data_IF_395123731037
#
_entry.id   IF_395123731037
#
_cell.length_a   1.000
_cell.length_b   1.000
_cell.length_c   1.000
_cell.angle_alpha   90.00
_cell.angle_beta   90.00
_cell.angle_gamma   90.00
#
_symmetry.space_group_name_H-M   'P 1'
#
loop_
_entity.id
_entity.type
_entity.pdbx_description
1 polymer ?
#
# COMPACT_ATOMS: atom_id res chain seq x y z
N UNK A 1 -30.50 7.11 70.99
CA UNK A 1 -30.02 8.00 70.01
C UNK A 1 -28.70 8.57 69.70
N UNK A 2 -28.68 8.93 68.66
CA UNK A 2 -26.91 8.97 67.67
C UNK A 2 -26.65 7.73 67.35
N UNK A 3 -26.93 7.70 66.13
CA UNK A 3 -26.50 8.58 64.55
C UNK A 3 -25.48 7.82 64.33
N UNK A 4 -25.19 6.77 63.59
CA UNK A 4 -24.28 6.26 62.16
C UNK A 4 -22.88 7.07 61.97
N UNK A 5 -21.93 6.32 62.28
CA UNK A 5 -20.54 7.10 61.38
C UNK A 5 -20.47 6.30 60.05
N UNK A 6 -20.41 7.10 58.99
CA UNK A 6 -19.99 6.85 57.40
C UNK A 6 -18.35 6.80 57.82
N UNK A 7 -17.88 5.77 57.58
CA UNK A 7 -16.67 5.20 57.43
C UNK A 7 -16.21 5.36 55.89
N UNK A 8 -15.76 6.53 55.54
CA UNK A 8 -14.71 6.34 53.96
C UNK A 8 -13.28 5.45 53.94
N UNK A 9 -13.72 4.32 53.53
CA UNK A 9 -12.21 3.48 52.86
C UNK A 9 -11.82 4.45 51.86
N UNK A 10 -10.42 5.18 51.87
CA UNK A 10 -9.56 5.47 50.98
C UNK A 10 -9.35 4.37 50.10
N UNK A 11 -9.44 4.17 48.62
CA UNK A 11 -9.66 3.48 47.93
C UNK A 11 -7.43 3.75 47.21
N UNK A 12 -6.96 2.91 47.97
CA UNK A 12 -5.70 3.00 47.03
C UNK A 12 -5.89 2.50 45.81
N UNK A 13 -5.25 3.45 44.81
CA UNK A 13 -4.94 3.26 43.28
C UNK A 13 -3.84 2.51 43.44
N UNK A 14 -3.92 0.90 43.15
CA UNK A 14 -2.53 -0.11 43.30
C UNK A 14 -2.03 0.56 41.45
N UNK A 15 -1.39 0.97 41.39
CA UNK A 15 -0.31 1.56 40.31
C UNK A 15 0.76 0.27 39.82
N UNK A 16 -0.21 -0.41 39.38
CA UNK A 16 0.80 -1.81 39.35
C UNK A 16 1.45 -1.57 37.50
N UNK A 17 2.19 -1.48 37.89
CA UNK A 17 3.30 -0.98 36.97
C UNK A 17 3.63 -2.70 36.38
N UNK A 18 2.99 -2.89 35.22
CA UNK A 18 3.41 -4.05 34.43
C UNK A 18 4.56 -4.01 33.99
N UNK A 19 6.00 -4.29 34.34
CA UNK A 19 7.10 -3.91 33.74
C UNK A 19 7.44 -5.56 33.39
N UNK A 20 7.13 -6.09 32.47
CA UNK A 20 8.10 -6.66 31.66
C UNK A 20 7.76 -7.60 30.36
N UNK A 21 7.74 -6.68 29.29
CA UNK A 21 7.72 -7.47 28.39
C UNK A 21 10.16 -7.33 27.56
N UNK A 22 10.68 -7.90 28.44
CA UNK A 22 11.89 -8.09 28.05
C UNK A 22 11.75 -8.96 26.83
N UNK A 23 11.22 -8.67 25.67
CA UNK A 23 11.22 -9.30 24.48
C UNK A 23 12.24 -9.20 24.15
N UNK A 24 13.87 -9.26 24.41
CA UNK A 24 14.99 -9.79 23.70
C UNK A 24 14.64 -9.40 21.97
N UNK A 25 15.13 -8.65 21.70
CA UNK A 25 16.09 -9.31 19.90
C UNK A 25 16.23 -10.14 20.04
N UNK A 26 15.50 -11.45 20.03
CA UNK A 26 16.17 -12.29 19.40
C UNK A 26 16.84 -12.15 17.90
N UNK A 27 18.04 -11.86 17.86
CA UNK A 27 18.60 -11.95 16.49
C UNK A 27 18.48 -13.34 15.68
N UNK A 28 16.30 -13.06 15.60
CA UNK A 28 16.01 -14.17 14.06
C UNK A 28 16.63 -13.74 13.43
N UNK A 29 17.48 -15.04 12.37
CA UNK A 29 18.26 -15.39 11.53
C UNK A 29 17.35 -14.77 10.48
N UNK A 30 17.26 -14.18 9.63
CA UNK A 30 16.07 -14.11 8.75
C UNK A 30 15.81 -15.18 8.26
N UNK A 31 14.51 -15.71 7.53
CA UNK A 31 14.08 -16.68 6.70
C UNK A 31 14.78 -16.14 5.60
N UNK A 32 15.27 -17.61 5.08
CA UNK A 32 15.87 -17.36 3.73
C UNK A 32 14.43 -17.40 2.62
N UNK A 33 14.89 -16.73 1.78
CA UNK A 33 14.11 -16.39 -0.20
C UNK A 33 15.11 -17.22 -1.15
N UNK A 34 14.33 -18.00 -1.38
CA UNK A 34 14.73 -18.92 -2.37
C UNK A 34 13.90 -18.20 -3.91
N UNK A 35 14.59 -17.57 -4.78
CA UNK A 35 14.22 -17.22 -5.71
C UNK A 35 14.05 -18.32 -6.58
N UNK A 36 12.56 -18.56 -7.10
CA UNK A 36 12.05 -19.82 -7.79
C UNK A 36 11.57 -19.66 -9.52
N UNK A 37 11.66 -18.04 -9.42
CA UNK A 37 11.06 -17.90 -10.98
C UNK A 37 11.54 -16.26 -11.21
N UNK A 38 11.70 -16.08 -12.59
CA UNK A 38 11.59 -14.64 -12.90
C UNK A 38 11.08 -14.81 -14.67
N UNK A 39 10.27 -13.27 -14.25
CA UNK A 39 9.08 -13.45 -15.88
C UNK A 39 9.19 -11.81 -16.04
N UNK A 40 9.94 -11.97 -17.75
CA UNK A 40 9.78 -10.91 -18.34
C UNK A 40 11.04 -10.71 -19.57
N UNK A 41 11.08 -10.17 -20.57
CA UNK A 41 11.82 -10.65 -21.32
C UNK A 41 12.23 -8.94 -22.54
N UNK A 42 13.35 -8.51 -22.68
CA UNK A 42 13.39 -7.79 -23.42
C UNK A 42 12.91 -8.10 -25.22
N UNK A 43 13.10 -9.31 -25.41
CA UNK A 43 12.99 -9.89 -26.86
C UNK A 43 11.48 -10.34 -27.41
N UNK A 44 11.09 -10.83 -26.08
CA UNK A 44 9.90 -11.10 -26.65
C UNK A 44 8.54 -9.69 -26.09
N UNK A 45 7.45 -9.42 -26.89
CA UNK A 45 6.45 -8.10 -26.55
C UNK A 45 5.50 -8.72 -25.97
N UNK A 46 5.59 -9.92 -25.51
CA UNK A 46 4.01 -10.71 -25.17
C UNK A 46 4.86 -10.85 -23.68
N UNK A 47 5.95 -10.74 -23.00
CA UNK A 47 6.96 -10.83 -21.74
C UNK A 47 7.41 -9.82 -21.67
N UNK A 48 7.34 -9.22 -22.12
CA UNK A 48 8.24 -7.48 -21.72
C UNK A 48 7.51 -6.58 -21.44
N UNK A 49 7.79 -6.47 -20.38
CA UNK A 49 7.09 -5.47 -18.85
C UNK A 49 7.85 -3.90 -18.72
N UNK A 50 6.57 -2.62 -19.42
CA UNK A 50 6.89 -2.02 -18.97
C UNK A 50 7.03 -1.20 -17.39
N UNK A 51 5.88 -1.07 -17.48
CA UNK A 51 5.51 -0.79 -15.45
C UNK A 51 4.54 -1.72 -15.06
N UNK A 52 5.05 -2.29 -13.84
CA UNK A 52 4.00 -3.37 -12.84
C UNK A 52 3.68 -2.81 -11.66
N UNK A 53 2.15 -1.74 -12.04
CA UNK A 53 1.66 -1.09 -10.60
C UNK A 53 1.56 -2.22 -9.34
N UNK A 54 0.76 -3.50 -10.41
CA UNK A 54 -0.09 -4.13 -9.06
C UNK A 54 -0.03 -5.65 -9.93
N UNK A 55 0.06 -6.63 -8.99
CA UNK A 55 -0.34 -8.19 -9.74
C UNK A 55 -0.95 -8.95 -8.56
N UNK A 56 -1.97 -9.55 -9.28
CA UNK A 56 -2.99 -10.37 -8.78
C UNK A 56 -2.36 -11.74 -8.55
N UNK A 57 -2.42 -12.68 -7.66
CA UNK A 57 -2.20 -13.98 -7.93
C UNK A 57 -3.85 -15.06 -7.64
N UNK A 58 -3.92 -15.67 -8.42
CA UNK A 58 -5.17 -16.78 -8.83
C UNK A 58 -4.64 -17.88 -7.98
N UNK A 59 -5.56 -18.79 -7.03
CA UNK A 59 -5.50 -19.96 -6.07
C UNK A 59 -4.31 -21.32 -6.44
N UNK A 60 -4.90 -21.05 -8.00
CA UNK A 60 -4.19 -21.88 -8.73
C UNK A 60 -2.78 -21.08 -9.57
N UNK A 61 -2.25 -20.39 -8.86
CA UNK A 61 -0.97 -19.62 -8.79
C UNK A 61 -0.93 -18.91 -10.07
N UNK A 62 -2.01 -18.69 -11.04
CA UNK A 62 -2.43 -17.50 -12.15
C UNK A 62 -1.89 -16.79 -11.64
N UNK A 63 -1.19 -15.66 -12.72
CA UNK A 63 -0.48 -14.28 -12.32
C UNK A 63 -1.49 -13.20 -13.32
N UNK A 64 -1.66 -12.04 -13.05
CA UNK A 64 -2.55 -11.39 -13.36
C UNK A 64 -1.46 -9.94 -13.31
N UNK A 65 -0.92 -9.49 -14.16
CA UNK A 65 0.08 -8.38 -14.42
C UNK A 65 -0.36 -7.41 -14.73
N UNK A 66 -0.69 -6.20 -14.45
CA UNK A 66 -1.21 -4.73 -15.21
C UNK A 66 0.02 -4.42 -15.92
N UNK A 67 -0.20 -3.80 -17.05
CA UNK A 67 0.50 -3.08 -18.18
C UNK A 67 -0.11 -1.76 -17.89
N UNK A 68 -0.12 -0.54 -17.64
CA UNK A 68 -0.75 0.42 -17.85
C UNK A 68 -0.85 1.17 -19.07
N UNK A 69 0.77 1.23 -19.38
CA UNK A 69 0.92 2.13 -20.87
C UNK A 69 0.55 1.41 -21.95
N UNK A 70 0.23 0.36 -22.00
CA UNK A 70 -0.01 -0.70 -23.37
C UNK A 70 -1.73 -1.18 -22.93
N UNK A 71 -2.60 -0.16 -21.91
CA UNK A 71 -4.07 -0.64 -21.79
C UNK A 71 -4.02 -1.77 -21.87
N UNK A 72 -3.43 -3.04 -21.13
CA UNK A 72 -3.88 -4.12 -20.56
C UNK A 72 -3.58 -5.15 -19.53
N UNK A 73 -3.64 -6.34 -19.15
CA UNK A 73 -3.68 -7.10 -18.27
C UNK A 73 -2.95 -8.47 -18.97
N UNK A 74 -1.70 -8.35 -18.64
CA UNK A 74 -0.97 -9.90 -19.17
C UNK A 74 -1.21 -11.19 -17.86
N UNK A 75 -1.13 -12.00 -18.45
CA UNK A 75 -1.72 -13.23 -17.67
C UNK A 75 -0.86 -14.63 -17.88
N UNK A 76 -0.15 -14.54 -16.78
CA UNK A 76 1.24 -16.05 -16.98
C UNK A 76 0.23 -16.85 -16.00
N UNK A 77 0.93 -18.78 -16.55
CA UNK A 77 0.87 -19.46 -15.73
C UNK A 77 1.45 -19.72 -14.28
N UNK A 78 1.17 -20.94 -13.52
CA UNK A 78 2.29 -20.93 -12.26
C UNK A 78 3.49 -20.99 -12.79
N UNK A 79 3.71 -21.33 -14.05
CA UNK A 79 5.06 -22.10 -14.71
C UNK A 79 5.73 -20.95 -14.71
N UNK A 80 4.90 -19.48 -15.05
CA UNK A 80 5.49 -18.37 -15.81
C UNK A 80 5.42 -17.99 -17.21
N UNK A 81 4.85 -18.99 -18.00
CA UNK A 81 4.24 -19.18 -19.03
C UNK A 81 2.89 -18.24 -19.61
N UNK A 82 3.60 -17.59 -20.10
CA UNK A 82 2.36 -16.21 -20.96
C UNK A 82 1.28 -17.21 -21.48
N UNK A 83 0.10 -16.71 -21.02
CA UNK A 83 -1.38 -17.50 -21.80
C UNK A 83 -1.54 -16.40 -22.36
N UNK A 84 -2.04 -15.07 -22.44
CA UNK A 84 -2.81 -14.31 -23.26
C UNK A 84 -2.97 -12.97 -22.51
N UNK A 85 -3.33 -12.01 -23.03
CA UNK A 85 -3.81 -10.79 -22.38
C UNK A 85 -5.02 -10.44 -22.75
N UNK A 86 -5.36 -9.60 -21.61
CA UNK A 86 -7.14 -8.85 -21.61
C UNK A 86 -6.86 -7.48 -21.78
N UNK A 87 -7.81 -7.46 -22.60
CA UNK A 87 -8.06 -5.75 -22.75
C UNK A 87 -7.15 -5.18 -23.77
N UNK A 88 -7.39 -4.19 -24.17
CA UNK A 88 -6.77 -2.88 -25.54
C UNK A 88 -6.86 -1.28 -25.18
N UNK A 89 -6.19 -0.85 -25.49
CA UNK A 89 -6.68 0.66 -25.32
C UNK A 89 -7.49 0.91 -26.54
N UNK A 90 -8.79 1.92 -25.90
CA UNK A 90 -10.02 1.62 -26.07
C UNK A 90 -11.07 2.46 -25.05
N UNK A 91 -12.52 2.04 -25.24
CA UNK A 91 -13.39 2.66 -24.65
C UNK A 91 -14.70 1.42 -24.47
N UNK A 92 -14.35 0.60 -25.21
CA UNK A 92 -15.51 -0.40 -25.81
C UNK A 92 -15.49 -1.46 -24.56
N UNK A 93 -16.39 -2.83 -24.30
CA UNK A 93 -16.36 -3.23 -23.51
C UNK A 93 -14.77 -4.17 -23.48
N UNK A 94 -14.54 -4.18 -22.17
CA UNK A 94 -12.98 -5.08 -21.88
C UNK A 94 -12.21 -4.30 -22.28
N UNK A 95 -11.86 -2.76 -22.76
CA UNK A 95 -11.28 -1.65 -23.41
C UNK A 95 -10.71 -1.26 -22.10
N UNK A 96 -9.80 -0.43 -21.99
CA UNK A 96 -8.73 0.62 -20.98
C UNK A 96 -8.50 1.67 -22.17
N UNK A 97 -8.88 2.92 -20.86
CA UNK A 97 -8.13 4.47 -21.59
C UNK A 97 -7.01 4.08 -20.46
N UNK A 98 -7.53 4.10 -19.00
CA UNK A 98 -6.44 4.63 -17.93
C UNK A 98 -6.82 3.07 -16.95
N UNK A 99 -6.06 1.63 -16.94
CA UNK A 99 -5.78 0.72 -16.47
C UNK A 99 -5.12 1.19 -14.99
N UNK A 100 -5.99 0.93 -13.96
CA UNK A 100 -5.74 2.28 -12.48
C UNK A 100 -5.57 1.01 -11.20
N UNK A 101 -6.50 -0.14 -11.33
CA UNK A 101 -7.01 -1.06 -9.63
C UNK A 101 -7.27 -1.91 -10.98
N UNK A 102 -7.15 -3.53 -10.11
CA UNK A 102 -7.71 -4.59 -10.09
C UNK A 102 -6.94 -5.36 -8.88
N UNK A 103 -8.00 -6.68 -9.35
CA UNK A 103 -7.89 -7.76 -8.07
C UNK A 103 -8.45 -8.79 -8.63
N UNK A 104 -8.44 -9.94 -7.24
CA UNK A 104 -9.42 -11.07 -7.79
C UNK A 104 -10.76 -10.79 -6.92
N UNK A 105 -11.49 -11.71 -7.10
CA UNK A 105 -12.91 -12.09 -6.29
C UNK A 105 -13.43 -13.58 -6.43
N UNK A 106 -12.91 -14.81 -6.15
CA UNK A 106 -12.77 -15.99 -6.42
C UNK A 106 -12.28 -16.08 -8.15
N UNK A 107 -12.90 -16.55 -8.92
CA UNK A 107 -12.34 -16.92 -10.36
C UNK A 107 -12.60 -15.55 -10.79
N UNK A 108 -13.31 -14.60 -11.12
CA UNK A 108 -13.48 -13.03 -11.89
C UNK A 108 -12.35 -12.51 -10.98
N UNK A 109 -11.67 -11.70 -12.41
CA UNK A 109 -10.75 -10.51 -12.54
C UNK A 109 -11.24 -9.03 -12.34
N UNK A 110 -11.40 -8.34 -11.56
CA UNK A 110 -12.24 -6.71 -11.49
C UNK A 110 -10.62 -6.13 -12.18
N UNK A 111 -11.05 -4.95 -12.82
CA UNK A 111 -10.45 -4.19 -13.21
C UNK A 111 -11.08 -2.61 -13.18
N UNK A 112 -10.14 -1.31 -12.74
CA UNK A 112 -10.72 -0.04 -12.89
C UNK A 112 -10.05 0.66 -13.75
N UNK A 113 -10.81 1.09 -14.91
CA UNK A 113 -10.61 2.53 -15.51
C UNK A 113 -10.94 3.80 -14.44
N UNK A 114 -9.80 4.27 -15.20
CA UNK A 114 -9.86 5.83 -13.50
C UNK A 114 -9.97 6.83 -14.38
N UNK A 115 -10.07 6.67 -15.85
CA UNK A 115 -10.47 7.87 -16.75
C UNK A 115 -11.59 7.37 -17.37
N UNK A 116 -12.48 6.58 -17.55
CA UNK A 116 -13.72 6.07 -18.15
C UNK A 116 -14.96 6.10 -16.33
N UNK A 117 -14.01 6.04 -15.14
CA UNK A 117 -14.88 6.37 -14.20
C UNK A 117 -15.74 4.60 -13.97
N UNK A 118 -15.14 3.87 -14.54
CA UNK A 118 -15.79 2.54 -14.91
C UNK A 118 -15.07 1.06 -14.13
N UNK A 119 -15.50 0.53 -13.49
CA UNK A 119 -14.99 -1.19 -13.62
C UNK A 119 -15.41 -2.02 -14.16
N UNK A 120 -14.34 -3.14 -14.68
CA UNK A 120 -14.74 -4.10 -15.73
C UNK A 120 -14.16 -5.11 -15.02
N UNK A 121 -15.24 -6.72 -15.36
CA UNK A 121 -15.39 -7.38 -14.83
C UNK A 121 -15.10 -8.50 -15.91
N UNK A 122 -14.30 -9.94 -15.46
CA UNK A 122 -13.31 -10.79 -16.53
C UNK A 122 -13.81 -11.98 -16.23
N UNK A 123 -14.12 -13.07 -16.44
CA UNK A 123 -13.90 -14.70 -15.95
C UNK A 123 -12.23 -15.06 -16.27
N UNK A 124 -11.98 -16.60 -15.74
CA UNK A 124 -10.66 -16.81 -15.29
C UNK A 124 -9.97 -17.06 -16.83
N UNK A 125 -10.89 -17.21 -18.03
CA UNK A 125 -10.60 -16.93 -19.51
C UNK A 125 -10.19 -15.91 -20.14
N UNK A 126 -10.72 -14.25 -19.26
CA UNK A 126 -10.34 -13.57 -20.34
C UNK A 126 -11.43 -12.68 -20.92
N UNK A 127 -12.59 -13.38 -20.50
CA UNK A 127 -13.60 -12.94 -21.85
C UNK A 127 -14.05 -11.77 -20.49
N UNK A 128 -14.62 -10.66 -21.21
CA UNK A 128 -15.53 -9.81 -20.52
C UNK A 128 -16.81 -10.02 -20.61
N UNK A 129 -17.09 -9.88 -19.36
CA UNK A 129 -18.93 -10.16 -19.18
C UNK A 129 -19.86 -9.42 -18.69
N UNK A 130 -19.30 -7.83 -17.79
CA UNK A 130 -19.88 -7.02 -17.19
C UNK A 130 -18.78 -5.49 -17.04
N UNK A 131 -19.51 -4.98 -17.01
CA UNK A 131 -18.73 -3.31 -16.63
C UNK A 131 -19.69 -2.32 -16.34
N UNK A 132 -19.67 -1.69 -15.07
CA UNK A 132 -20.51 -0.68 -14.19
C UNK A 132 -19.42 0.46 -14.33
N UNK A 133 -20.32 1.53 -14.80
CA UNK A 133 -19.74 2.80 -14.37
C UNK A 133 -19.44 3.21 -12.68
N UNK A 134 -18.82 3.58 -12.26
CA UNK A 134 -18.49 3.95 -11.10
C UNK A 134 -19.48 5.52 -10.64
N UNK A 135 -20.59 5.01 -9.66
CA UNK A 135 -21.43 6.49 -9.24
C UNK A 135 -20.96 7.19 -8.70
N UNK A 136 -21.07 8.71 -8.81
CA UNK A 136 -20.51 9.77 -7.65
C UNK A 136 -20.31 9.38 -6.58
N UNK A 137 -19.09 10.18 -5.91
CA UNK A 137 -18.59 9.38 -4.40
C UNK A 137 -19.99 9.22 -3.51
N UNK A 138 -20.38 8.36 -2.89
CA UNK A 138 -21.50 8.37 -2.04
C UNK A 138 -20.64 8.96 -0.78
N UNK A 139 -19.25 9.61 -0.50
CA UNK A 139 -18.66 9.73 0.23
C UNK A 139 -18.16 11.15 0.87
N UNK A 140 -19.17 12.13 -0.01
CA UNK A 140 -18.68 13.51 0.05
C UNK A 140 -18.59 14.18 -1.12
N UNK A 141 -19.24 15.43 -1.67
CA UNK A 141 -19.61 15.95 -3.05
C UNK A 141 -18.13 16.07 -3.47
N UNK A 142 -16.92 16.69 -2.44
CA UNK A 142 -15.98 16.89 -2.79
C UNK A 142 -15.16 15.58 -3.59
N UNK A 143 -15.41 14.42 -3.71
CA UNK A 143 -14.83 13.64 -4.37
C UNK A 143 -15.67 12.70 -5.54
N UNK A 144 -14.77 13.18 -6.47
CA UNK A 144 -15.57 12.58 -8.04
C UNK A 144 -15.93 11.44 -7.81
N UNK A 145 -14.95 10.08 -7.50
CA UNK A 145 -15.43 8.39 -7.58
C UNK A 145 -15.19 7.77 -6.01
N UNK A 146 -15.44 6.44 -6.16
CA UNK A 146 -15.11 5.83 -5.07
C UNK A 146 -14.58 4.46 -5.31
N UNK A 147 -13.23 4.11 -6.08
CA UNK A 147 -12.67 3.26 -6.79
C UNK A 147 -13.03 1.78 -5.40
N UNK A 148 -13.11 0.66 -6.05
CA UNK A 148 -12.32 -0.15 -5.15
C UNK A 148 -11.13 -0.39 -4.78
N UNK A 149 -10.90 -0.34 -3.18
CA UNK A 149 -9.67 -1.20 -3.05
C UNK A 149 -9.67 -2.72 -2.84
N UNK A 150 -10.63 -3.24 -3.08
CA UNK A 150 -11.12 -4.87 -2.98
C UNK A 150 -12.35 -5.49 -2.33
N UNK A 151 -12.84 -6.55 -2.53
CA UNK A 151 -13.78 -7.46 -2.24
C UNK A 151 -13.53 -7.89 -1.08
N UNK A 152 -14.82 -8.04 0.18
CA UNK A 152 -14.86 -8.89 1.41
C UNK A 152 -15.65 -9.92 0.29
N UNK A 153 -15.23 -11.35 1.43
CA UNK A 153 -15.56 -12.39 1.58
C UNK A 153 -17.55 -12.62 1.11
N UNK A 154 -18.09 -11.71 2.14
CA UNK A 154 -19.15 -11.67 1.58
C UNK A 154 -19.56 -11.15 0.27
N UNK A 155 -19.28 -10.49 -0.20
CA UNK A 155 -18.97 -9.65 -1.75
C UNK A 155 -19.50 -8.42 -1.71
N UNK A 156 -19.25 -7.83 -0.44
CA UNK A 156 -19.04 -6.15 -0.01
C UNK A 156 -17.90 -5.91 -0.70
N UNK A 157 -17.81 -4.48 -1.14
CA UNK A 157 -16.57 -3.75 -1.45
C UNK A 157 -15.87 -2.83 -0.41
N UNK A 158 -14.58 -3.10 -0.26
CA UNK A 158 -13.87 -1.95 0.54
C UNK A 158 -13.48 -0.97 -0.40
N UNK A 159 -14.49 0.67 -0.35
CA UNK A 159 -13.67 1.36 -1.06
C UNK A 159 -13.41 3.09 -0.59
N UNK A 160 -12.72 3.67 -1.55
CA UNK A 160 -11.41 4.62 -0.99
C UNK A 160 -11.52 6.01 -1.75
N UNK A 161 -12.40 7.45 -1.71
CA UNK A 161 -12.50 7.73 -3.20
C UNK A 161 -11.17 8.16 -3.79
N UNK A 162 -11.42 8.60 -4.92
CA UNK A 162 -10.28 9.51 -5.18
C UNK A 162 -9.75 10.92 -4.93
N UNK A 163 -9.01 11.07 -4.54
CA UNK A 163 -8.83 12.38 -3.55
C UNK A 163 -7.68 13.19 -4.52
N UNK A 164 -8.74 14.36 -4.86
CA UNK A 164 -8.25 15.69 -5.60
C UNK A 164 -6.97 16.42 -5.19
N UNK A 165 -5.93 16.42 -6.02
CA UNK A 165 -4.22 16.70 -5.58
C UNK A 165 -4.44 18.30 -4.58
N UNK A 166 -4.79 18.66 -5.32
CA UNK A 166 -5.03 19.82 -4.13
C UNK A 166 -5.49 19.68 -2.79
N UNK A 167 -6.73 18.78 -2.48
CA UNK A 167 -7.20 18.36 -1.01
C UNK A 167 -6.19 17.51 -0.61
N UNK A 168 -4.74 16.93 -1.00
CA UNK A 168 -4.39 16.01 -0.65
C UNK A 168 -3.03 16.99 -0.34
N UNK A 169 -2.88 17.89 -0.98
CA UNK A 169 -1.78 19.29 -0.48
C UNK A 169 -2.28 19.83 0.72
N UNK A 170 -3.65 20.33 1.04
CA UNK A 170 -4.22 21.23 1.88
C UNK A 170 -3.89 21.24 3.21
N UNK A 171 -3.15 20.20 3.95
CA UNK A 171 -2.59 20.25 5.12
C UNK A 171 -1.66 19.04 5.22
N UNK A 172 -1.62 19.09 6.46
CA UNK A 172 -0.18 18.01 7.07
C UNK A 172 -0.71 16.81 7.45
N UNK A 173 -2.06 16.73 7.13
CA UNK A 173 -2.74 15.43 8.27
C UNK A 173 -4.45 15.67 7.23
N UNK A 174 -4.65 15.13 5.94
CA UNK A 174 -6.03 14.76 5.04
C UNK A 174 -6.67 13.24 6.17
N UNK A 175 -7.77 13.38 6.23
CA UNK A 175 -8.77 11.95 6.99
C UNK A 175 -9.64 11.67 5.63
N UNK A 176 -9.06 10.33 5.15
CA UNK A 176 -9.69 9.98 4.17
C UNK A 176 -10.44 9.12 4.50
N UNK A 177 -11.78 8.95 4.30
CA UNK A 177 -13.01 7.94 4.63
C UNK A 177 -12.60 6.72 3.74
N UNK A 178 -13.15 5.61 4.44
CA UNK A 178 -12.80 4.14 4.05
C UNK A 178 -14.31 3.26 4.19
N UNK A 179 -14.72 3.15 3.18
CA UNK A 179 -16.45 2.61 3.56
C UNK A 179 -16.41 1.41 3.01
N UNK A 180 -17.54 0.54 3.76
CA UNK A 180 -17.81 -0.71 3.01
C UNK A 180 -19.62 -0.31 2.06
N UNK A 181 -19.08 -0.84 1.32
CA UNK A 181 -20.22 -0.61 -0.17
C UNK A 181 -20.78 -1.18 -0.29
N UNK A 182 -21.81 -2.00 -0.79
CA UNK A 182 -22.95 -3.20 -1.54
C UNK A 182 -22.71 -2.73 -2.67
N UNK A 183 -22.97 -3.57 -3.87
CA UNK A 183 -22.54 -3.92 -5.10
C UNK A 183 -23.26 -3.20 -6.23
N UNK A 184 -24.52 -1.70 -5.64
CA UNK A 184 -25.32 -1.21 -6.26
C UNK A 184 -23.63 0.29 -5.84
N UNK A 185 -23.05 0.16 -4.88
CA UNK A 185 -22.54 1.30 -4.68
C UNK A 185 -23.09 2.07 -3.15
N UNK A 186 -23.96 1.57 -2.67
CA UNK A 186 -24.50 2.05 -1.49
C UNK A 186 -23.70 2.07 -0.22
N UNK A 187 -23.28 2.91 0.94
CA UNK A 187 -22.49 2.74 1.64
C UNK A 187 -23.82 1.74 3.24
N UNK A 188 -22.78 0.70 3.07
CA UNK A 188 -23.26 0.03 4.34
C UNK A 188 -22.77 0.39 5.66
N UNK A 189 -21.15 1.09 5.80
CA UNK A 189 -20.80 0.79 7.12
C UNK A 189 -19.55 1.35 6.97
N UNK A 190 -18.35 2.01 7.69
CA UNK A 190 -17.96 3.04 7.81
C UNK A 190 -16.24 2.19 8.39
N UNK A 191 -15.15 2.09 7.48
CA UNK A 191 -13.50 1.84 8.53
C UNK A 191 -13.60 2.71 8.86
N UNK A 192 -12.65 2.88 10.36
CA UNK A 192 -11.30 3.91 10.44
C UNK A 192 -11.15 4.79 8.82
N UNK A 193 -10.98 6.38 8.77
CA UNK A 193 -10.59 7.28 8.13
C UNK A 193 -8.92 6.44 7.96
N UNK A 194 -8.23 6.87 6.46
CA UNK A 194 -6.84 6.94 6.35
C UNK A 194 -6.13 8.04 6.59
N UNK A 195 -5.23 8.46 7.03
CA UNK A 195 -4.90 9.57 7.33
C UNK A 195 -3.90 10.21 6.02
N UNK A 196 -3.91 10.90 5.13
CA UNK A 196 -2.72 11.59 4.30
C UNK A 196 -1.90 12.46 4.95
N UNK A 197 -0.43 11.95 5.04
CA UNK A 197 0.24 12.86 6.02
C UNK A 197 1.15 13.74 5.04
N UNK A 198 0.40 14.59 4.46
CA UNK A 198 1.49 16.12 3.48
C UNK A 198 2.17 14.81 2.93
N UNK A 199 1.71 13.94 2.25
CA UNK A 199 2.60 13.12 0.98
C UNK A 199 2.73 14.36 -0.35
N UNK A 200 1.82 15.42 -0.32
CA UNK A 200 1.66 15.92 -1.54
C UNK A 200 2.20 17.94 -0.64
N UNK A 201 3.10 18.43 -1.31
CA UNK A 201 2.86 20.26 -1.17
C UNK A 201 2.79 20.91 -2.42
N UNK A 202 2.04 21.55 -1.82
CA UNK A 202 1.75 22.94 -2.87
C UNK A 202 3.19 23.58 -2.64
N UNK A 203 3.33 23.98 -3.99
CA UNK A 203 4.61 24.86 -4.56
C UNK A 203 4.42 25.97 -5.08
N UNK A 204 4.16 27.05 -5.06
CA UNK A 204 4.23 28.49 -6.13
C UNK A 204 4.82 28.37 -7.28
N UNK A 205 4.08 28.50 -8.68
CA UNK A 205 5.33 28.95 -9.48
C UNK A 205 4.68 30.05 -9.94
N UNK A 206 5.63 30.92 -10.74
CA UNK A 206 5.66 31.90 -10.94
C UNK A 206 4.20 31.81 -12.26
N UNK A 207 4.05 31.16 -12.90
CA UNK A 207 2.08 30.78 -13.82
C UNK A 207 1.03 30.00 -12.98
N UNK A 208 1.43 30.40 -11.40
CA UNK A 208 0.17 29.50 -10.42
C UNK A 208 1.17 28.51 -9.55
N UNK A 209 0.18 27.21 -9.28
CA UNK A 209 0.02 26.61 -8.31
C UNK A 209 0.49 24.94 -8.50
N UNK A 210 2.13 24.63 -8.46
CA UNK A 210 2.05 22.87 -8.39
C UNK A 210 2.34 22.65 -7.08
N UNK A 211 2.18 20.88 -7.75
CA UNK A 211 2.15 20.08 -6.53
C UNK A 211 3.37 19.33 -6.72
N UNK A 212 3.97 19.00 -5.40
CA UNK A 212 5.39 18.04 -4.78
C UNK A 212 5.00 16.95 -4.27
N UNK A 213 5.45 16.02 -5.05
CA UNK A 213 5.44 14.77 -3.62
C UNK A 213 6.60 14.65 -3.11
N UNK A 214 6.03 14.56 -1.94
CA UNK A 214 7.45 13.30 -0.87
C UNK A 214 7.77 12.77 -1.94
N UNK A 215 9.27 12.21 -1.57
CA UNK A 215 9.43 11.28 -2.03
C UNK A 215 9.50 9.88 -0.43
N UNK A 216 9.11 10.20 0.33
CA UNK A 216 8.85 9.59 1.21
C UNK A 216 8.21 9.55 2.30
N UNK A 217 6.72 8.94 1.54
CA UNK A 217 5.91 9.15 1.85
C UNK A 217 5.42 8.39 3.46
N UNK A 218 4.78 9.07 4.24
CA UNK A 218 4.44 8.42 5.47
C UNK A 218 2.50 8.26 5.55
N UNK A 219 1.80 8.70 4.31
CA UNK A 219 0.43 8.37 4.40
C UNK A 219 0.11 6.83 5.06
N UNK A 220 -0.83 6.63 5.75
CA UNK A 220 -1.60 5.63 6.29
C UNK A 220 -1.75 4.44 4.94
N UNK A 221 -1.24 3.26 5.24
CA UNK A 221 -1.72 2.01 4.49
C UNK A 221 -2.75 1.48 4.28
N UNK A 222 -3.72 0.97 3.57
CA UNK A 222 -4.74 0.59 3.87
C UNK A 222 -4.72 -0.68 2.54
N UNK A 223 -5.22 -1.88 2.96
CA UNK A 223 -4.78 -3.15 2.18
C UNK A 223 -6.50 -4.17 2.35
N UNK A 224 -7.05 -4.87 1.34
CA UNK A 224 -7.88 -5.41 1.18
C UNK A 224 -7.13 -7.52 1.42
N UNK A 225 -7.13 -7.83 2.17
CA UNK A 225 -6.95 -9.49 1.93
C UNK A 225 -7.21 -9.92 0.78
N UNK A 226 -6.44 -10.79 -0.12
CA UNK A 226 -6.44 -11.22 -1.41
C UNK A 226 -8.08 -12.14 -1.00
N UNK A 227 -7.77 -12.95 -0.03
CA UNK A 227 -9.35 -13.93 0.07
C UNK A 227 -10.61 -13.27 0.69
N UNK A 228 -10.56 -11.73 0.77
CA UNK A 228 -11.46 -10.90 1.08
C UNK A 228 -12.14 -10.70 2.82
N UNK A 229 -10.83 -11.78 3.24
CA UNK A 229 -11.54 -12.01 4.97
C UNK A 229 -11.16 -10.61 5.87
N UNK A 230 -10.52 -9.84 5.50
CA UNK A 230 -9.85 -8.69 6.48
C UNK A 230 -9.54 -7.54 5.25
N UNK A 231 -9.64 -5.99 6.51
CA UNK A 231 -9.25 -4.96 5.95
C UNK A 231 -8.24 -4.70 7.24
N UNK A 232 -7.09 -4.34 6.37
CA UNK A 232 -6.05 -4.01 6.95
C UNK A 232 -5.41 -2.52 7.02
N UNK A 233 -5.42 -1.80 8.21
CA UNK A 233 -4.83 -0.49 8.14
C UNK A 233 -3.39 -0.33 9.10
N UNK A 234 -2.24 0.26 7.88
CA UNK A 234 -1.17 0.51 8.56
C UNK A 234 -0.93 1.83 8.99
N UNK A 235 -0.72 2.26 9.77
CA UNK A 235 -0.66 3.86 10.77
C UNK A 235 0.68 3.85 10.48
N UNK A 236 1.44 4.91 10.10
CA UNK A 236 3.30 5.08 9.97
C UNK A 236 3.58 5.98 10.18
N UNK A 237 3.22 7.07 11.33
CA UNK A 237 3.85 8.32 11.06
C UNK A 237 5.27 8.48 11.45
N UNK A 238 5.58 9.98 10.57
CA UNK A 238 7.28 9.96 10.50
C UNK A 238 7.60 10.02 12.03
N UNK A 239 8.88 9.54 12.21
CA UNK A 239 9.46 9.43 13.48
C UNK A 239 9.83 11.22 13.80
N UNK A 240 9.45 11.46 15.24
CA UNK A 240 9.79 13.03 15.35
C UNK A 240 11.06 12.84 16.40
N UNK A 241 11.85 11.95 16.76
CA UNK A 241 12.14 11.71 17.99
C UNK A 241 13.36 10.58 17.49
N UNK A 242 14.65 10.90 18.02
CA UNK A 242 15.59 9.89 17.54
C UNK A 242 15.61 8.45 18.56
N UNK A 243 15.03 8.24 19.90
CA UNK A 243 14.94 7.65 20.76
C UNK A 243 13.81 6.48 20.62
N UNK A 244 12.82 6.79 20.00
CA UNK A 244 11.86 5.78 20.13
C UNK A 244 10.70 6.37 19.20
N UNK A 245 10.26 5.42 17.84
CA UNK A 245 9.21 5.64 17.39
C UNK A 245 8.13 4.26 17.07
N UNK A 246 6.82 4.47 16.58
CA UNK A 246 6.27 3.46 16.71
C UNK A 246 5.32 3.44 15.30
N UNK A 247 4.80 2.08 15.04
CA UNK A 247 3.96 2.01 13.65
C UNK A 247 2.83 1.01 14.56
N UNK A 248 1.45 1.67 14.00
CA UNK A 248 0.51 0.81 14.50
C UNK A 248 -0.61 0.03 13.04
N UNK A 249 -0.80 -1.50 13.30
CA UNK A 249 -1.46 -2.40 12.56
C UNK A 249 -2.61 -2.30 13.16
N UNK A 250 -3.80 -1.97 12.53
CA UNK A 250 -5.12 -2.40 12.57
C UNK A 250 -5.96 -3.70 11.94
N UNK A 251 -6.19 -4.61 12.30
CA UNK A 251 -7.03 -5.89 11.08
C UNK A 251 -8.28 -6.08 11.50
N UNK A 252 -9.41 -5.76 10.45
CA UNK A 252 -10.97 -5.61 10.93
C UNK A 252 -11.45 -6.64 9.81
N UNK A 253 -12.34 -7.55 10.30
CA UNK A 253 -12.91 -8.44 8.97
C UNK A 253 -14.34 -7.13 8.63
N UNK A 254 -14.88 -6.74 9.67
CA UNK A 254 -15.99 -5.46 9.52
C UNK A 254 -15.48 -4.75 10.19
N UNK A 255 -16.53 -3.66 10.10
CA UNK A 255 -16.27 -2.11 10.62
C UNK A 255 -16.14 -2.58 12.21
N UNK A 256 -17.28 -3.36 12.65
CA UNK A 256 -17.64 -3.79 14.53
C UNK A 256 -16.88 -4.66 14.87
N UNK A 257 -15.94 -5.71 13.79
CA UNK A 257 -15.40 -7.10 14.39
C UNK A 257 -14.07 -6.67 13.86
N UNK A 258 -13.09 -6.01 15.58
CA UNK A 258 -11.34 -6.00 14.77
C UNK A 258 -10.80 -7.05 15.28
N UNK A 259 -9.83 -7.92 14.39
CA UNK A 259 -8.85 -9.01 14.61
C UNK A 259 -7.99 -8.90 15.65
N UNK A 260 -7.32 -7.56 15.39
CA UNK A 260 -6.35 -6.98 16.60
C UNK A 260 -6.18 -5.30 16.04
N UNK A 261 -5.37 -4.94 17.58
CA UNK A 261 -5.06 -3.39 17.34
C UNK A 261 -3.86 -3.54 18.15
N UNK A 262 -2.67 -3.24 17.23
CA UNK A 262 -1.35 -3.43 17.91
C UNK A 262 -0.46 -2.37 16.98
N UNK A 263 0.76 -1.63 18.14
CA UNK A 263 1.52 -0.74 18.41
C UNK A 263 2.91 -1.75 18.27
N UNK A 264 3.76 -1.09 16.67
CA UNK A 264 4.92 -1.89 17.24
C UNK A 264 6.28 -0.55 17.05
N UNK A 265 7.47 -1.10 18.51
CA UNK A 265 8.01 0.23 18.30
C UNK A 265 9.41 -0.39 17.83
N UNK A 266 10.10 0.52 17.90
CA UNK A 266 11.46 0.81 16.57
C UNK A 266 12.51 1.41 16.47
N UNK A 267 13.74 1.21 16.71
CA UNK A 267 14.73 2.31 16.79
C UNK A 267 14.46 3.33 15.61
N UNK A 268 14.12 4.67 15.34
CA UNK A 268 14.24 5.27 14.17
C UNK A 268 15.51 5.65 13.53
N UNK A 269 15.81 5.56 12.33
CA UNK A 269 17.04 6.08 11.35
C UNK A 269 17.00 6.82 10.65
N UNK A 270 18.23 8.22 10.62
CA UNK A 270 18.16 9.14 10.12
C UNK A 270 17.77 8.60 8.52
N UNK A 271 17.27 9.43 7.79
CA UNK A 271 17.51 9.37 6.34
C UNK A 271 18.69 9.56 5.81
N UNK A 272 19.72 9.02 5.36
CA UNK A 272 21.09 8.97 4.74
C UNK A 272 21.35 9.98 3.80
N UNK A 273 22.42 10.70 4.03
CA UNK A 273 22.79 11.89 3.55
C UNK A 273 22.02 11.43 2.03
N UNK A 274 23.02 10.60 1.49
CA UNK A 274 23.02 10.40 0.05
C UNK A 274 21.49 9.95 -0.66
N UNK A 275 20.78 9.38 0.30
CA UNK A 275 19.45 9.16 0.09
C UNK A 275 18.61 10.63 -0.05
N UNK A 276 18.84 11.59 0.81
CA UNK A 276 18.59 12.68 0.57
C UNK A 276 18.99 13.24 -0.78
N UNK A 277 20.02 13.82 -1.27
CA UNK A 277 20.57 13.89 -2.46
C UNK A 277 20.38 12.92 -3.44
N UNK A 278 20.19 12.10 -3.74
CA UNK A 278 19.78 11.01 -4.47
C UNK A 278 17.79 11.36 -5.32
N UNK A 279 17.34 12.19 -4.00
CA UNK A 279 15.71 12.33 -4.19
C UNK A 279 15.96 13.76 -4.92
N UNK A 280 16.72 15.10 -4.53
CA UNK A 280 17.06 15.99 -4.73
C UNK A 280 16.74 16.38 -6.32
N UNK A 281 17.75 15.78 -7.22
CA UNK A 281 17.62 16.21 -8.70
C UNK A 281 16.17 16.12 -9.41
N UNK A 282 15.71 15.05 -8.79
CA UNK A 282 14.09 14.42 -9.46
C UNK A 282 13.28 15.76 -9.11
N UNK A 283 12.67 15.83 -7.80
CA UNK A 283 11.88 17.13 -7.33
C UNK A 283 12.89 18.28 -8.00
N UNK A 284 14.23 18.87 -8.33
CA UNK A 284 14.52 19.61 -9.18
C UNK A 284 14.34 19.95 -10.22
N UNK A 285 14.30 18.84 -11.04
CA UNK A 285 13.85 18.99 -12.78
C UNK A 285 12.07 19.42 -12.81
N UNK A 286 11.33 18.79 -11.66
CA UNK A 286 9.57 19.05 -11.94
C UNK A 286 9.68 20.48 -11.24
N UNK A 287 10.13 21.16 -10.39
CA UNK A 287 10.10 22.94 -9.72
C UNK A 287 10.64 23.74 -11.24
N UNK A 288 12.11 23.35 -11.87
CA UNK A 288 12.57 23.98 -12.65
C UNK A 288 11.63 24.29 -14.15
N UNK A 289 10.83 23.34 -13.87
CA UNK A 289 9.73 23.74 -14.85
C UNK A 289 8.86 25.51 -14.98
N UNK A 290 8.73 25.35 -14.18
CA UNK A 290 7.90 26.74 -13.35
C UNK A 290 8.96 27.87 -12.78
N UNK A 291 10.00 27.45 -12.24
CA UNK A 291 11.17 28.51 -11.12
C UNK A 291 12.67 28.50 -11.55
N UNK A 292 12.71 29.26 -11.33
CA UNK A 292 14.82 29.17 -11.42
C UNK A 292 14.83 27.96 -10.23
N UNK A 293 16.34 27.35 -10.97
CA UNK A 293 16.89 26.41 -10.04
C UNK A 293 17.42 27.28 -8.58
N UNK A 294 17.42 28.07 -8.17
CA UNK A 294 18.11 28.73 -6.94
C UNK A 294 16.58 29.07 -6.18
N UNK A 295 15.48 29.21 -6.50
CA UNK A 295 14.01 29.01 -6.14
C UNK A 295 13.86 27.50 -6.08
N UNK A 296 14.00 26.89 -6.69
CA UNK A 296 13.88 25.29 -6.31
C UNK A 296 14.71 24.47 -5.33
N UNK A 297 16.11 24.83 -5.28
CA UNK A 297 16.64 24.92 -4.62
C UNK A 297 16.31 25.61 -2.79
N UNK A 298 15.97 26.94 -2.90
CA UNK A 298 15.32 27.47 -2.06
C UNK A 298 14.03 26.47 -1.16
N UNK A 299 13.23 26.05 -2.44
CA UNK A 299 11.55 25.88 -1.49
C UNK A 299 12.20 23.63 -1.04
N UNK A 300 12.86 23.66 -1.53
CA UNK A 300 13.58 22.13 -1.10
C UNK A 300 14.08 22.39 0.41
N UNK A 301 14.79 23.77 0.40
CA UNK A 301 15.78 23.63 1.85
C UNK A 301 14.77 23.90 3.20
N UNK A 302 13.78 24.86 2.46
CA UNK A 302 12.99 25.59 3.65
C UNK A 302 11.36 24.88 3.66
N UNK A 303 11.37 23.65 3.08
CA UNK A 303 10.80 22.85 3.11
C UNK A 303 10.71 21.13 4.03
N UNK A 304 10.06 20.51 4.64
CA UNK A 304 10.65 19.33 5.00
C UNK A 304 9.87 18.14 4.20
N UNK A 305 10.25 17.82 2.66
CA UNK A 305 9.86 17.54 1.78
C UNK A 305 11.02 16.23 1.79
N UNK A 306 12.02 16.28 2.59
CA UNK A 306 12.45 15.04 2.61
C UNK A 306 12.94 14.99 4.56
N UNK A 307 12.11 14.18 4.86
CA UNK A 307 12.14 14.19 6.59
C UNK A 307 13.39 13.77 7.00
N UNK A 308 14.02 14.09 8.25
CA UNK A 308 14.88 13.48 9.20
C UNK A 308 15.08 12.37 9.31
N UNK A 309 14.19 11.54 9.38
CA UNK A 309 14.15 10.22 9.39
C UNK A 309 14.12 9.55 8.52
N UNK A 310 13.73 8.08 8.01
CA UNK A 310 13.07 7.15 7.37
C UNK A 310 11.97 6.93 8.15
N UNK A 311 10.95 6.25 7.02
CA UNK A 311 9.58 6.17 7.57
C UNK A 311 9.57 4.69 8.45
N UNK A 312 9.15 4.22 9.35
CA UNK A 312 8.89 3.08 9.95
C UNK A 312 8.39 1.64 8.79
N UNK A 313 7.63 2.15 8.03
CA UNK A 313 7.07 0.79 7.55
C UNK A 313 6.96 1.83 5.61
N UNK A 314 7.55 1.22 4.74
CA UNK A 314 7.62 1.26 3.38
C UNK A 314 6.92 1.09 2.47
N UNK A 315 6.16 -0.39 2.89
CA UNK A 315 4.96 -0.46 2.25
C UNK A 315 4.53 -2.04 3.33
N UNK A 316 3.14 -2.48 2.51
CA UNK A 316 2.47 -3.25 3.14
C UNK A 316 1.98 -4.25 2.15
N UNK A 317 2.44 -5.86 2.15
CA UNK A 317 1.61 -6.69 1.37
C UNK A 317 0.78 -7.87 2.13
N UNK A 318 -0.35 -8.06 2.04
CA UNK A 318 -1.51 -8.51 2.92
C UNK A 318 -0.96 -10.50 1.79
N UNK A 319 -0.99 -10.92 2.62
CA UNK A 319 -1.29 -12.57 2.05
C UNK A 319 -2.44 -13.35 2.38
N UNK A 320 -3.17 -13.90 1.64
CA UNK A 320 -3.42 -14.88 2.16
C UNK A 320 -3.76 -15.76 3.49
N UNK A 321 -4.82 -16.43 3.65
CA UNK A 321 -4.18 -16.93 5.48
C UNK A 321 -4.49 -15.74 6.50
N UNK A 322 -4.37 -15.01 6.01
CA UNK A 322 -4.79 -13.45 7.00
C UNK A 322 -2.72 -12.95 7.56
N UNK A 323 -1.59 -13.44 6.89
CA UNK A 323 0.00 -12.80 6.77
C UNK A 323 -0.24 -11.80 6.53
N UNK A 324 0.62 -10.62 7.24
CA UNK A 324 1.09 -9.27 6.69
C UNK A 324 2.50 -8.89 7.00
N UNK A 325 2.96 -8.84 5.27
CA UNK A 325 4.83 -8.42 5.10
C UNK A 325 4.33 -7.12 5.61
N UNK A 326 5.51 -6.43 6.29
CA UNK A 326 5.74 -5.12 6.23
C UNK A 326 6.95 -4.51 5.85
N UNK A 327 7.57 -3.45 4.51
CA UNK A 327 8.72 -2.89 4.53
C UNK A 327 8.77 -2.57 5.23
N UNK A 328 10.21 -2.45 5.64
CA UNK A 328 10.70 -1.61 6.93
C UNK A 328 11.94 -0.77 6.41
N UNK A 329 13.20 -0.86 6.52
CA UNK A 329 14.08 0.33 6.83
C UNK A 329 14.92 -0.73 4.88
N UNK A 330 15.65 0.26 4.72
CA UNK A 330 16.51 -0.48 3.43
C UNK A 330 17.69 -0.44 4.34
N UNK A 331 18.70 -1.61 3.99
CA UNK A 331 20.06 -1.96 4.51
C UNK A 331 20.94 -1.55 3.68
N UNK A 332 21.24 -0.27 3.47
CA UNK A 332 22.43 0.21 2.54
C UNK A 332 21.50 0.44 1.46
N UNK A 333 22.60 0.04 0.55
CA UNK A 333 21.36 -0.55 -1.50
C UNK A 333 21.25 -1.58 -1.77
N UNK A 334 21.58 -2.69 -0.56
CA UNK A 334 21.75 -4.14 -1.14
C UNK A 334 20.53 -4.75 -0.87
N UNK A 335 19.46 -4.18 0.42
CA UNK A 335 18.29 -5.05 0.87
C UNK A 335 17.28 -4.46 1.49
N UNK A 336 15.86 -4.23 1.48
CA UNK A 336 15.11 -3.97 2.35
C UNK A 336 14.62 -5.15 3.56
N UNK A 337 14.09 -4.84 4.97
CA UNK A 337 14.46 -5.51 5.74
C UNK A 337 12.78 -5.90 5.45
N UNK A 338 11.96 -6.78 5.32
CA UNK A 338 10.75 -7.09 5.55
C UNK A 338 10.01 -8.01 6.61
N UNK A 339 9.05 -7.64 7.90
CA UNK A 339 8.76 -8.01 8.85
C UNK A 339 7.55 -9.19 8.41
N UNK A 340 7.44 -10.01 8.98
CA UNK A 340 5.71 -11.22 8.97
C UNK A 340 5.45 -10.76 9.92
N UNK A 341 3.79 -10.50 10.19
CA UNK A 341 2.79 -10.80 11.25
C UNK A 341 2.06 -11.65 10.84
N UNK A 342 1.46 -12.35 11.55
CA UNK A 342 0.93 -13.53 11.51
C UNK A 342 -0.37 -13.03 11.49
N UNK A 343 -1.78 -14.16 11.59
CA UNK A 343 -2.93 -13.76 11.74
C UNK A 343 -3.46 -13.03 12.91
N UNK A 344 -2.76 -13.15 13.73
CA UNK A 344 -3.43 -12.45 14.83
C UNK A 344 -2.23 -10.89 15.37
N UNK A 345 -1.07 -10.85 14.83
CA UNK A 345 -0.53 -9.59 14.62
C UNK A 345 0.81 -9.89 15.35
N UNK A 346 1.14 -11.17 15.81
CA UNK A 346 2.57 -11.33 16.46
C UNK A 346 3.52 -11.58 15.09
N UNK A 347 4.91 -11.38 15.41
CA UNK A 347 5.72 -10.92 14.55
C UNK A 347 6.53 -12.39 14.44
N UNK A 348 6.15 -13.43 12.93
CA UNK A 348 6.73 -14.88 13.22
C UNK A 348 7.98 -14.63 12.77
N UNK A 349 8.17 -13.63 12.23
CA UNK A 349 10.07 -13.56 11.17
C UNK A 349 10.19 -12.82 10.58
N UNK A 350 11.24 -12.61 9.70
CA UNK A 350 11.54 -11.53 8.85
C UNK A 350 12.42 -11.82 7.55
N UNK A 351 12.17 -11.26 6.63
CA UNK A 351 13.27 -11.46 5.32
C UNK A 351 14.08 -10.81 4.76
N UNK A 352 14.72 -10.54 4.01
CA UNK A 352 15.72 -9.62 3.35
C UNK A 352 15.53 -9.65 2.19
N UNK A 353 14.56 -8.89 1.52
CA UNK A 353 14.25 -9.09 -0.12
C UNK A 353 15.44 -8.06 -0.78
N UNK A 354 15.68 -8.30 -1.89
CA UNK A 354 16.68 -7.16 -2.38
C UNK A 354 16.07 -5.86 -2.51
N UNK A 355 17.31 -4.63 -2.67
CA UNK A 355 16.38 -3.42 -2.66
C UNK A 355 16.17 -3.04 -4.27
N UNK A 356 16.36 -3.71 -5.41
CA UNK A 356 15.68 -3.62 -6.44
C UNK A 356 15.06 -4.13 -6.50
N UNK A 357 13.79 -4.75 -5.71
CA UNK A 357 12.85 -5.84 -5.82
C UNK A 357 11.35 -5.00 -5.08
N UNK A 358 10.60 -4.68 -5.89
CA UNK A 358 9.57 -3.80 -4.98
C UNK A 358 8.23 -5.13 -5.01
N UNK A 359 7.95 -5.95 -3.74
CA UNK A 359 6.65 -6.84 -3.37
C UNK A 359 5.52 -6.24 -3.51
N UNK A 360 4.23 -7.27 -4.38
CA UNK A 360 3.28 -7.04 -4.64
C UNK A 360 2.44 -8.09 -4.34
N UNK A 361 2.63 -9.41 -3.99
CA UNK A 361 1.93 -10.10 -3.47
C UNK A 361 2.23 -11.13 -2.71
N UNK A 362 1.68 -11.58 -1.94
CA UNK A 362 1.70 -12.81 -0.99
C UNK A 362 0.84 -13.78 -0.99
N UNK A 363 1.15 -14.74 -1.04
CA UNK A 363 0.45 -16.22 -1.31
C UNK A 363 0.91 -17.35 -0.21
N UNK A 364 0.74 -17.83 0.46
CA UNK A 364 1.02 -19.55 1.44
C UNK A 364 2.40 -18.54 2.00
N UNK A 365 3.35 -19.53 1.64
CA UNK A 365 4.99 -19.79 1.58
C UNK A 365 5.72 -19.01 0.15
N UNK A 366 5.02 -18.16 -0.20
CA UNK A 366 5.63 -17.58 -1.86
C UNK A 366 5.28 -15.76 -1.66
N UNK A 367 6.36 -15.12 -2.01
CA UNK A 367 5.99 -13.81 -2.59
C UNK A 367 6.30 -13.15 -3.65
N UNK A 368 5.58 -12.52 -4.32
CA UNK A 368 5.68 -11.63 -5.29
C UNK A 368 6.28 -10.12 -5.69
N UNK A 369 7.45 -10.01 -6.38
CA UNK A 369 7.82 -8.78 -6.55
C UNK A 369 8.06 -8.61 -8.03
N UNK A 370 8.04 -6.87 -8.14
CA UNK A 370 8.84 -6.49 -8.97
C UNK A 370 10.28 -6.51 -8.97
N UNK A 371 11.15 -6.89 -9.47
CA UNK A 371 12.71 -6.28 -9.68
C UNK A 371 12.87 -5.35 -10.86
N UNK A 372 13.59 -4.68 -10.50
CA UNK A 372 14.48 -3.46 -11.55
C UNK A 372 15.31 -3.65 -12.10
N UNK A 373 16.08 -4.29 -12.98
CA UNK A 373 17.10 -5.11 -13.88
C UNK A 373 17.81 -3.05 -14.15
N UNK A 374 19.01 -3.62 -15.10
CA UNK A 374 19.68 -2.35 -15.88
C UNK A 374 19.18 -2.10 -16.63
N UNK A 375 18.96 -0.55 -16.73
CA UNK A 375 18.43 0.40 -17.56
C UNK A 375 17.04 0.45 -17.18
N UNK A 376 16.56 -0.10 -16.25
CA UNK A 376 15.03 0.18 -15.33
C UNK A 376 13.98 -0.63 -15.98
N UNK A 377 14.22 -1.73 -16.89
CA UNK A 377 13.33 -2.74 -17.23
C UNK A 377 13.18 -3.51 -16.12
N UNK A 378 11.76 -3.90 -15.75
CA UNK A 378 11.03 -4.75 -14.67
C UNK A 378 10.77 -5.70 -15.20
N UNK A 379 10.57 -7.28 -14.11
CA UNK A 379 10.75 -8.20 -13.84
C UNK A 379 9.70 -8.64 -12.87
N UNK A 380 8.70 -9.65 -12.91
CA UNK A 380 7.88 -10.27 -12.25
C UNK A 380 8.91 -11.60 -11.80
N UNK A 381 9.20 -11.35 -10.11
CA UNK A 381 10.13 -12.57 -9.26
C UNK A 381 9.43 -13.42 -8.44
N UNK A 382 9.44 -14.31 -8.42
CA UNK A 382 8.78 -15.12 -7.40
C UNK A 382 9.55 -16.20 -6.52
N UNK A 383 9.58 -15.56 -5.37
CA UNK A 383 10.11 -16.10 -4.03
C UNK A 383 9.62 -17.63 -2.97
N UNK A 384 10.06 -17.91 -2.53
CA UNK A 384 9.86 -19.08 -1.91
C UNK A 384 9.97 -18.64 -0.55
N UNK A 385 9.42 -18.31 0.89
CA UNK A 385 10.24 -18.44 2.17
C UNK A 385 10.73 -19.88 2.82
N UNK A 386 11.86 -19.90 3.37
CA UNK A 386 12.01 -21.22 3.95
C UNK A 386 12.55 -20.10 5.40
N UNK A 387 12.09 -21.28 6.45
CA UNK A 387 11.56 -20.61 7.76
C UNK A 387 13.30 -21.15 8.99
#
# INVERSE_FOLDING_TARGET
MAHLHWKFPALLVSCTILLSASGAAAQERPWRLVQEQRIGSLDDERTSLTRVPIVAVAPDLTLYVAQPMESLIRVFDSSGRYVRSIGRGGEGPGEFRLLGRMGLRGDTLWAVDLRLNRISRFSAEGRHYSSDRLAPSPLGEEFQSTPPLGYLSDGSIVAQPSIPTAMAASGPNVQIPVAQLDRQGRVLSRFPSASLRGDTREARIPNGVGFVRTPVPSSDLVRVAPDGSAVVFVRRPLPTRSDQAAFTVLKMRTPSDTVFLRSYRFPPRPVPPQAADSLRPGVLRFLERGMSRAEAERFIRDSDLIPQYQPGISNVVVGDEGTIWLGREVLGERAVRWLNLNARGDIAGLVLVPANVRLLAARGDRLWGVETGEWGVEYIVRYRVER
#
